data_IF_921109237028
#
_entry.id   IF_921109237028
#
_cell.length_a   1.000
_cell.length_b   1.000
_cell.length_c   1.000
_cell.angle_alpha   90.00
_cell.angle_beta   90.00
_cell.angle_gamma   90.00
#
_symmetry.space_group_name_H-M   'P 1'
#
loop_
_entity.id
_entity.type
_entity.pdbx_description
1 polymer ?
2 polymer ?
3 polymer ?
4 non-polymer ?
5 water ?
#
# COMPACT_ATOMS: atom_id res chain seq x y z
N UNK A 1 -25.27 2.75 9.84
CA UNK A 1 -24.12 2.04 9.33
C UNK A 1 -23.18 1.71 10.48
N UNK A 2 -22.21 0.81 10.23
CA UNK A 2 -21.22 0.50 11.25
C UNK A 2 -19.80 0.76 10.72
N UNK A 3 -19.13 1.75 11.29
CA UNK A 3 -17.77 2.06 10.85
C UNK A 3 -16.78 2.01 12.02
N UNK A 4 -15.59 1.50 11.72
CA UNK A 4 -14.52 1.37 12.72
C UNK A 4 -13.35 2.26 12.32
N UNK A 5 -12.85 3.03 13.29
CA UNK A 5 -11.76 3.96 13.03
C UNK A 5 -10.61 3.75 14.02
N UNK A 6 -9.47 3.32 13.51
CA UNK A 6 -8.26 3.16 14.32
C UNK A 6 -7.55 4.49 14.51
N UNK A 7 -6.88 4.65 15.65
CA UNK A 7 -6.09 5.84 15.92
C UNK A 7 -5.02 5.52 16.95
N UNK A 8 -3.93 6.28 16.92
CA UNK A 8 -2.84 6.07 17.86
C UNK A 8 -1.52 6.56 17.30
N UNK A 9 -0.45 6.46 18.10
CA UNK A 9 0.88 6.92 17.67
C UNK A 9 1.41 6.11 16.49
N UNK A 10 1.99 6.78 15.51
CA UNK A 10 2.51 6.12 14.34
C UNK A 10 3.95 5.65 14.53
N UNK A 11 4.57 6.10 15.61
CA UNK A 11 5.96 5.76 15.91
C UNK A 11 6.15 5.52 17.38
N UNK A 12 6.69 4.34 17.71
CA UNK A 12 6.97 3.99 19.09
C UNK A 12 8.38 3.40 19.17
N UNK A 13 9.08 3.70 20.26
CA UNK A 13 10.44 3.21 20.44
C UNK A 13 10.43 1.77 20.96
N UNK A 14 11.44 0.98 20.58
CA UNK A 14 11.58 -0.38 21.08
C UNK A 14 11.57 -0.42 22.62
N UNK A 15 10.97 -1.46 23.18
CA UNK A 15 10.84 -1.61 24.64
C UNK A 15 9.70 -0.80 25.23
N UNK A 16 9.22 0.19 24.49
CA UNK A 16 8.07 0.97 24.95
C UNK A 16 6.80 0.15 24.69
N UNK A 17 5.66 0.66 25.14
CA UNK A 17 4.38 -0.01 24.94
C UNK A 17 3.61 0.62 23.79
N UNK A 18 2.93 -0.22 23.02
CA UNK A 18 2.10 0.24 21.91
C UNK A 18 0.64 0.34 22.37
N UNK A 19 -0.04 1.40 21.95
CA UNK A 19 -1.41 1.64 22.38
C UNK A 19 -2.27 2.16 21.23
N UNK A 20 -3.30 1.41 20.90
CA UNK A 20 -4.19 1.80 19.81
C UNK A 20 -5.65 1.87 20.25
N UNK A 21 -6.40 2.75 19.59
CA UNK A 21 -7.82 2.92 19.87
C UNK A 21 -8.63 2.63 18.60
N UNK A 22 -9.73 1.90 18.75
CA UNK A 22 -10.71 1.75 17.68
C UNK A 22 -12.02 2.38 18.13
N UNK A 23 -12.42 3.43 17.44
CA UNK A 23 -13.68 4.10 17.76
C UNK A 23 -14.79 3.56 16.88
N UNK A 24 -15.83 3.00 17.50
CA UNK A 24 -16.94 2.40 16.78
C UNK A 24 -18.11 3.37 16.65
N UNK A 25 -18.63 3.49 15.44
CA UNK A 25 -19.79 4.34 15.17
C UNK A 25 -20.92 3.55 14.52
N UNK A 26 -22.15 3.79 14.97
CA UNK A 26 -23.32 3.17 14.37
C UNK A 26 -23.75 1.87 15.01
N UNK A 27 -23.11 1.51 16.12
CA UNK A 27 -23.44 0.28 16.82
C UNK A 27 -22.72 0.22 18.17
N UNK A 28 -23.44 -0.20 19.21
CA UNK A 28 -22.88 -0.28 20.55
C UNK A 28 -22.09 -1.57 20.75
N UNK A 29 -20.85 -1.44 21.21
CA UNK A 29 -19.99 -2.61 21.37
C UNK A 29 -20.45 -3.51 22.50
N UNK A 30 -21.46 -3.06 23.25
CA UNK A 30 -22.02 -3.85 24.35
C UNK A 30 -23.21 -4.69 23.90
N UNK A 31 -23.70 -4.42 22.70
CA UNK A 31 -24.90 -5.08 22.20
C UNK A 31 -24.65 -6.54 21.78
N UNK A 32 -23.58 -6.76 21.02
CA UNK A 32 -23.29 -8.10 20.51
C UNK A 32 -21.96 -8.11 19.79
N UNK A 33 -21.54 -9.31 19.36
CA UNK A 33 -20.38 -9.49 18.50
C UNK A 33 -19.05 -9.50 19.24
N UNK A 34 -17.99 -9.84 18.49
CA UNK A 34 -16.62 -9.80 18.97
C UNK A 34 -15.87 -8.67 18.27
N UNK A 35 -15.07 -7.95 19.02
CA UNK A 35 -14.35 -6.79 18.49
C UNK A 35 -12.87 -7.10 18.43
N UNK A 36 -12.36 -7.23 17.21
CA UNK A 36 -11.07 -7.84 16.95
C UNK A 36 -9.94 -6.85 16.66
N UNK A 37 -8.71 -7.34 16.83
CA UNK A 37 -7.53 -6.66 16.34
C UNK A 37 -6.76 -7.62 15.44
N UNK A 38 -6.30 -7.10 14.31
CA UNK A 38 -5.55 -7.90 13.35
C UNK A 38 -4.46 -7.00 12.77
N UNK A 39 -3.28 -7.54 12.54
CA UNK A 39 -2.22 -6.74 11.93
C UNK A 39 -1.66 -7.36 10.66
N UNK A 40 -1.12 -6.51 9.79
CA UNK A 40 -0.51 -6.94 8.54
C UNK A 40 0.92 -6.43 8.47
N UNK A 41 1.87 -7.36 8.41
CA UNK A 41 3.28 -6.99 8.35
C UNK A 41 3.63 -6.53 6.95
N UNK A 42 4.77 -5.81 6.82
CA UNK A 42 5.31 -5.53 5.48
C UNK A 42 5.50 -6.85 4.75
N UNK A 43 5.03 -6.94 3.51
CA UNK A 43 5.07 -8.19 2.77
C UNK A 43 3.70 -8.85 2.70
N UNK A 44 2.73 -8.27 3.39
CA UNK A 44 1.32 -8.66 3.27
C UNK A 44 0.80 -9.73 4.23
N UNK A 45 1.67 -10.25 5.09
CA UNK A 45 1.26 -11.29 6.03
C UNK A 45 0.27 -10.80 7.09
N UNK A 46 -0.86 -11.49 7.20
CA UNK A 46 -1.90 -11.13 8.18
C UNK A 46 -1.86 -12.02 9.43
N UNK A 47 -2.12 -11.41 10.58
CA UNK A 47 -2.10 -12.14 11.84
C UNK A 47 -3.22 -11.69 12.79
N UNK A 48 -4.09 -12.63 13.19
CA UNK A 48 -5.13 -12.33 14.16
C UNK A 48 -4.51 -12.21 15.54
N UNK A 49 -4.79 -11.11 16.23
CA UNK A 49 -4.21 -10.85 17.53
C UNK A 49 -5.12 -11.24 18.70
N UNK A 50 -6.40 -10.94 18.58
CA UNK A 50 -7.34 -11.26 19.62
C UNK A 50 -8.62 -10.45 19.54
N UNK A 51 -9.52 -10.66 20.49
CA UNK A 51 -10.77 -9.90 20.52
C UNK A 51 -11.29 -9.71 21.94
N UNK A 52 -12.16 -8.72 22.10
CA UNK A 52 -12.94 -8.57 23.31
C UNK A 52 -14.41 -8.63 22.90
N UNK A 53 -15.17 -9.50 23.55
CA UNK A 53 -16.56 -9.71 23.18
C UNK A 53 -17.42 -8.58 23.70
N UNK A 54 -18.68 -8.58 23.30
CA UNK A 54 -19.63 -7.57 23.79
C UNK A 54 -19.80 -7.72 25.29
N UNK A 55 -19.61 -8.94 25.79
CA UNK A 55 -19.81 -9.23 27.21
C UNK A 55 -18.54 -8.97 28.03
N UNK A 56 -17.46 -8.60 27.35
CA UNK A 56 -16.23 -8.22 28.02
C UNK A 56 -15.21 -9.32 28.16
N UNK A 57 -15.53 -10.51 27.67
CA UNK A 57 -14.57 -11.62 27.69
C UNK A 57 -13.52 -11.43 26.60
N UNK A 58 -12.28 -11.80 26.90
CA UNK A 58 -11.19 -11.65 25.94
C UNK A 58 -10.63 -12.99 25.49
N UNK A 59 -10.08 -13.01 24.27
CA UNK A 59 -9.41 -14.19 23.74
C UNK A 59 -8.20 -13.70 22.96
N UNK A 60 -7.03 -14.28 23.24
CA UNK A 60 -5.78 -13.79 22.65
C UNK A 60 -5.05 -14.88 21.84
N UNK A 61 -4.34 -14.46 20.80
CA UNK A 61 -3.45 -15.37 20.07
C UNK A 61 -2.35 -15.83 21.02
N UNK A 62 -2.23 -17.15 21.24
CA UNK A 62 -1.25 -17.73 22.17
C UNK A 62 0.18 -17.22 21.95
N UNK A 63 0.49 -16.77 20.74
CA UNK A 63 1.82 -16.26 20.44
C UNK A 63 2.07 -14.91 21.12
N UNK A 64 0.99 -14.23 21.48
CA UNK A 64 1.08 -12.86 21.97
C UNK A 64 0.68 -12.74 23.44
N UNK A 65 0.22 -13.84 24.03
CA UNK A 65 -0.41 -13.83 25.35
C UNK A 65 0.28 -12.94 26.39
N UNK A 66 1.58 -13.11 26.58
CA UNK A 66 2.30 -12.40 27.64
C UNK A 66 2.71 -10.99 27.24
N UNK A 67 2.11 -10.47 26.18
CA UNK A 67 2.46 -9.14 25.69
C UNK A 67 1.22 -8.29 25.46
N UNK A 68 0.10 -8.93 25.18
CA UNK A 68 -1.08 -8.24 24.68
C UNK A 68 -2.20 -8.09 25.71
N UNK A 69 -2.94 -7.00 25.60
CA UNK A 69 -4.12 -6.78 26.41
C UNK A 69 -5.16 -6.00 25.61
N UNK A 70 -6.40 -6.50 25.60
CA UNK A 70 -7.49 -5.80 24.95
C UNK A 70 -8.52 -5.36 25.98
N UNK A 71 -8.86 -4.08 25.96
CA UNK A 71 -9.79 -3.51 26.92
C UNK A 71 -10.83 -2.67 26.19
N UNK A 72 -11.70 -2.02 26.94
CA UNK A 72 -12.74 -1.19 26.32
C UNK A 72 -13.22 -0.07 27.23
N UNK A 73 -13.85 0.92 26.62
CA UNK A 73 -14.51 1.99 27.36
C UNK A 73 -15.92 2.15 26.79
N UNK A 74 -16.89 1.57 27.48
CA UNK A 74 -18.26 1.53 26.99
C UNK A 74 -18.94 2.90 26.95
N UNK A 75 -18.36 3.87 27.65
CA UNK A 75 -18.93 5.21 27.65
C UNK A 75 -18.53 6.00 26.40
N UNK A 76 -17.38 5.64 25.84
CA UNK A 76 -16.92 6.25 24.60
C UNK A 76 -17.13 5.33 23.40
N UNK A 77 -17.72 4.17 23.65
CA UNK A 77 -17.90 3.16 22.61
C UNK A 77 -16.59 2.88 21.89
N UNK A 78 -15.53 2.64 22.66
CA UNK A 78 -14.20 2.36 22.12
C UNK A 78 -13.64 1.08 22.69
N UNK A 79 -12.82 0.38 21.91
CA UNK A 79 -12.01 -0.69 22.48
C UNK A 79 -10.55 -0.49 22.11
N UNK A 80 -9.66 -1.07 22.91
CA UNK A 80 -8.25 -0.72 22.85
C UNK A 80 -7.34 -1.92 22.68
N UNK A 81 -6.18 -1.68 22.10
CA UNK A 81 -5.13 -2.69 21.99
C UNK A 81 -3.88 -2.20 22.71
N UNK A 82 -3.23 -3.07 23.48
CA UNK A 82 -1.97 -2.72 24.11
C UNK A 82 -0.95 -3.85 24.03
N UNK A 83 0.23 -3.52 23.53
CA UNK A 83 1.35 -4.45 23.54
C UNK A 83 2.47 -3.81 24.34
N UNK A 84 2.86 -4.45 25.43
CA UNK A 84 4.00 -3.95 26.20
C UNK A 84 5.33 -4.44 25.64
N UNK A 85 6.35 -3.59 25.73
CA UNK A 85 7.70 -3.95 25.30
C UNK A 85 7.72 -4.42 23.85
N UNK A 86 7.36 -3.54 22.93
CA UNK A 86 7.40 -3.89 21.51
C UNK A 86 8.83 -3.94 20.99
N UNK A 87 8.99 -4.60 19.85
CA UNK A 87 10.27 -4.61 19.14
C UNK A 87 10.00 -4.18 17.71
N UNK A 88 11.06 -4.03 16.92
CA UNK A 88 10.91 -3.57 15.55
C UNK A 88 10.04 -4.52 14.71
N UNK A 89 9.92 -5.76 15.17
CA UNK A 89 9.13 -6.76 14.46
C UNK A 89 7.62 -6.54 14.64
N UNK A 90 7.27 -5.58 15.50
CA UNK A 90 5.87 -5.24 15.71
C UNK A 90 5.43 -4.15 14.73
N UNK A 91 6.37 -3.71 13.90
CA UNK A 91 6.07 -2.77 12.83
C UNK A 91 5.07 -3.42 11.86
N UNK A 92 3.92 -2.79 11.68
CA UNK A 92 2.87 -3.34 10.84
C UNK A 92 1.72 -2.37 10.69
N UNK A 93 0.76 -2.73 9.85
CA UNK A 93 -0.49 -2.00 9.78
C UNK A 93 -1.53 -2.70 10.66
N UNK A 94 -2.07 -1.96 11.62
CA UNK A 94 -3.00 -2.53 12.58
C UNK A 94 -4.45 -2.22 12.23
N UNK A 95 -5.28 -3.25 12.22
CA UNK A 95 -6.68 -3.13 11.86
C UNK A 95 -7.58 -3.54 13.02
N UNK A 96 -8.62 -2.75 13.27
CA UNK A 96 -9.71 -3.24 14.11
C UNK A 96 -10.80 -3.79 13.21
N UNK A 97 -11.58 -4.72 13.73
CA UNK A 97 -12.63 -5.38 12.96
C UNK A 97 -13.65 -5.96 13.91
N UNK A 98 -14.81 -6.36 13.39
CA UNK A 98 -15.78 -7.07 14.22
C UNK A 98 -16.48 -8.20 13.47
N UNK A 99 -16.91 -9.20 14.23
CA UNK A 99 -17.62 -10.35 13.67
C UNK A 99 -18.43 -11.05 14.75
N UNK A 100 -19.01 -12.19 14.40
CA UNK A 100 -19.86 -12.91 15.34
C UNK A 100 -19.53 -14.41 15.45
N UNK A 101 -18.32 -14.75 15.89
CA UNK A 101 -17.31 -13.79 16.31
C UNK A 101 -16.24 -13.55 15.23
N UNK A 102 -16.24 -14.37 14.18
CA UNK A 102 -15.23 -14.25 13.13
C UNK A 102 -15.34 -12.92 12.39
N UNK A 103 -14.22 -12.17 12.32
CA UNK A 103 -14.19 -10.85 11.67
C UNK A 103 -14.91 -10.83 10.32
N UNK A 104 -15.80 -9.84 10.15
CA UNK A 104 -16.58 -9.73 8.92
C UNK A 104 -16.49 -8.33 8.33
N UNK A 105 -16.16 -7.35 9.17
CA UNK A 105 -16.05 -5.97 8.72
C UNK A 105 -14.81 -5.31 9.31
N UNK A 106 -14.04 -4.65 8.45
CA UNK A 106 -12.72 -4.15 8.82
C UNK A 106 -12.67 -2.63 8.89
N UNK A 107 -11.75 -2.12 9.71
CA UNK A 107 -11.52 -0.69 9.80
C UNK A 107 -10.64 -0.20 8.67
N UNK A 108 -10.09 1.01 8.82
CA UNK A 108 -9.28 1.61 7.77
C UNK A 108 -7.79 1.26 7.93
N UNK A 109 -7.42 0.73 9.08
CA UNK A 109 -6.04 0.36 9.35
C UNK A 109 -5.19 1.57 9.69
N UNK A 110 -4.24 1.37 10.59
CA UNK A 110 -3.31 2.43 10.95
C UNK A 110 -1.89 1.87 11.08
N UNK A 111 -0.95 2.56 10.45
CA UNK A 111 0.45 2.11 10.41
C UNK A 111 1.17 2.43 11.71
N UNK A 112 1.82 1.43 12.28
CA UNK A 112 2.67 1.66 13.44
C UNK A 112 4.10 1.23 13.12
N UNK A 113 5.02 2.17 13.21
CA UNK A 113 6.43 1.87 13.02
C UNK A 113 7.11 1.81 14.38
N UNK A 114 7.79 0.70 14.64
CA UNK A 114 8.60 0.58 15.85
C UNK A 114 10.06 0.75 15.47
N UNK A 115 10.65 1.86 15.90
CA UNK A 115 12.02 2.18 15.49
C UNK A 115 12.66 3.21 16.42
N UNK A 116 13.99 3.26 16.41
CA UNK A 116 14.74 4.18 17.25
C UNK A 116 15.10 5.46 16.50
N UNK A 117 14.92 5.44 15.19
CA UNK A 117 15.25 6.58 14.34
C UNK A 117 14.43 7.81 14.72
N UNK A 118 14.94 8.99 14.36
CA UNK A 118 14.33 10.24 14.81
C UNK A 118 13.34 10.80 13.80
N UNK A 119 12.24 11.36 14.31
CA UNK A 119 11.25 12.02 13.47
C UNK A 119 11.89 13.18 12.72
N UNK A 120 11.72 13.20 11.40
CA UNK A 120 12.35 14.21 10.56
C UNK A 120 11.40 14.73 9.48
N UNK A 121 11.31 16.05 9.36
CA UNK A 121 10.43 16.68 8.38
C UNK A 121 10.97 16.52 6.95
N UNK A 122 10.05 16.48 5.96
CA UNK A 122 10.41 16.25 4.57
C UNK A 122 10.82 17.52 3.83
N UNK A 123 11.77 17.37 2.91
CA UNK A 123 12.03 18.42 1.94
C UNK A 123 11.17 18.09 0.72
N UNK A 124 10.51 19.10 0.15
CA UNK A 124 9.66 18.88 -1.01
C UNK A 124 10.14 19.67 -2.22
N UNK A 125 10.40 18.98 -3.33
CA UNK A 125 10.95 19.63 -4.52
C UNK A 125 10.03 19.49 -5.74
N UNK A 126 9.77 20.60 -6.43
CA UNK A 126 8.95 20.61 -7.64
C UNK A 126 9.74 20.09 -8.84
N UNK A 127 9.11 19.26 -9.65
CA UNK A 127 9.76 18.75 -10.86
C UNK A 127 9.05 19.26 -12.11
N UNK A 128 9.63 20.27 -12.75
CA UNK A 128 9.09 20.84 -13.97
C UNK A 128 9.72 20.18 -15.20
N UNK A 129 8.92 19.98 -16.25
CA UNK A 129 9.38 19.28 -17.46
C UNK A 129 10.51 20.03 -18.16
N UNK A 130 11.40 19.31 -18.82
CA UNK A 130 12.42 19.95 -19.65
C UNK A 130 11.74 20.61 -20.84
N UNK A 131 12.35 21.67 -21.36
CA UNK A 131 11.75 22.42 -22.46
C UNK A 131 11.25 21.54 -23.60
N UNK A 132 11.97 20.45 -23.85
CA UNK A 132 11.60 19.51 -24.90
C UNK A 132 10.35 18.73 -24.56
N UNK A 136 3.77 18.12 -27.03
CA UNK A 136 2.75 17.10 -27.14
C UNK A 136 1.38 17.58 -26.68
N UNK A 137 0.41 16.68 -26.66
CA UNK A 137 -0.94 17.04 -26.23
C UNK A 137 -1.08 16.96 -24.71
N UNK A 138 -0.17 16.25 -24.07
CA UNK A 138 -0.17 16.12 -22.62
C UNK A 138 1.21 16.42 -22.04
N UNK A 139 1.25 16.76 -20.76
CA UNK A 139 2.50 17.09 -20.10
C UNK A 139 2.56 16.45 -18.72
N UNK A 140 3.75 16.01 -18.33
CA UNK A 140 3.92 15.31 -17.05
C UNK A 140 4.74 16.14 -16.06
N UNK A 141 4.16 16.42 -14.91
CA UNK A 141 4.85 17.13 -13.85
C UNK A 141 5.15 16.17 -12.72
N UNK A 142 6.02 16.57 -11.81
CA UNK A 142 6.39 15.70 -10.70
C UNK A 142 6.63 16.42 -9.40
N UNK A 143 6.72 15.63 -8.33
CA UNK A 143 7.01 16.14 -7.00
C UNK A 143 7.94 15.14 -6.34
N UNK A 144 9.00 15.63 -5.71
CA UNK A 144 9.94 14.76 -5.02
C UNK A 144 10.02 15.09 -3.53
N UNK A 145 9.75 14.10 -2.70
CA UNK A 145 9.76 14.28 -1.24
C UNK A 145 10.83 13.42 -0.61
N UNK A 146 11.84 14.05 -0.02
CA UNK A 146 13.01 13.34 0.49
C UNK A 146 13.31 13.62 1.96
N UNK A 147 13.99 12.68 2.60
CA UNK A 147 14.59 12.88 3.91
C UNK A 147 13.63 13.05 5.07
N UNK A 148 12.57 12.26 5.11
CA UNK A 148 11.63 12.32 6.22
C UNK A 148 11.52 10.99 6.98
N UNK A 149 10.95 11.05 8.17
CA UNK A 149 10.72 9.86 8.99
C UNK A 149 9.81 10.22 10.16
N UNK A 150 8.85 9.33 10.49
CA UNK A 150 8.58 8.07 9.80
C UNK A 150 7.50 8.25 8.77
N UNK A 151 7.06 7.16 8.15
CA UNK A 151 5.88 7.17 7.31
C UNK A 151 4.65 7.39 8.20
N UNK A 152 3.52 7.80 7.61
CA UNK A 152 3.42 8.14 6.19
C UNK A 152 3.39 9.64 5.98
N UNK A 153 3.53 10.05 4.73
CA UNK A 153 3.25 11.42 4.34
C UNK A 153 1.99 11.37 3.48
N UNK A 154 1.27 12.48 3.44
CA UNK A 154 0.10 12.58 2.58
C UNK A 154 0.38 13.56 1.46
N UNK A 155 0.42 13.05 0.23
CA UNK A 155 0.73 13.88 -0.93
C UNK A 155 -0.50 14.00 -1.82
N UNK A 156 -0.89 15.24 -2.12
CA UNK A 156 -2.01 15.49 -3.00
C UNK A 156 -1.61 16.55 -4.02
N UNK A 157 -2.38 16.63 -5.10
CA UNK A 157 -2.18 17.65 -6.11
C UNK A 157 -3.35 18.62 -6.09
N UNK A 158 -3.05 19.91 -5.90
CA UNK A 158 -4.09 20.91 -5.70
C UNK A 158 -5.05 20.54 -4.57
N UNK A 159 -4.48 20.21 -3.42
CA UNK A 159 -5.23 19.85 -2.22
C UNK A 159 -6.19 18.68 -2.45
N UNK A 160 -5.95 17.92 -3.51
CA UNK A 160 -6.73 16.72 -3.77
C UNK A 160 -7.70 16.85 -4.92
N UNK A 161 -7.85 18.06 -5.45
CA UNK A 161 -8.78 18.28 -6.56
C UNK A 161 -8.28 17.64 -7.84
N UNK A 162 -6.98 17.37 -7.90
CA UNK A 162 -6.39 16.69 -9.04
C UNK A 162 -6.24 15.21 -8.70
N UNK A 163 -6.94 14.36 -9.43
CA UNK A 163 -7.00 12.94 -9.09
C UNK A 163 -6.61 12.02 -10.26
N UNK A 164 -7.18 12.28 -11.42
CA UNK A 164 -6.88 11.48 -12.62
C UNK A 164 -5.45 11.70 -13.09
N UNK A 165 -4.82 10.64 -13.58
CA UNK A 165 -3.49 10.72 -14.15
C UNK A 165 -2.40 10.92 -13.12
N UNK A 166 -2.76 10.75 -11.84
CA UNK A 166 -1.78 10.85 -10.77
C UNK A 166 -1.20 9.48 -10.45
N UNK A 167 0.11 9.41 -10.29
CA UNK A 167 0.77 8.21 -9.82
C UNK A 167 1.67 8.56 -8.66
N UNK A 168 1.35 8.02 -7.47
CA UNK A 168 2.18 8.25 -6.31
C UNK A 168 2.91 6.96 -5.96
N UNK A 169 4.24 7.03 -5.97
CA UNK A 169 5.05 5.85 -5.82
C UNK A 169 5.37 5.57 -4.34
N UNK A 170 5.25 4.31 -3.92
CA UNK A 170 5.46 3.90 -2.53
C UNK A 170 6.78 4.42 -1.99
N UNK A 171 6.79 4.90 -0.75
CA UNK A 171 7.99 5.41 -0.13
C UNK A 171 9.02 4.30 0.03
N UNK A 172 10.29 4.66 -0.11
CA UNK A 172 11.38 3.71 0.07
C UNK A 172 12.35 4.22 1.14
N UNK A 173 12.74 3.33 2.05
CA UNK A 173 13.62 3.70 3.16
C UNK A 173 15.08 3.47 2.81
N UNK A 174 15.91 4.49 3.04
CA UNK A 174 17.35 4.35 2.92
C UNK A 174 18.03 5.14 4.03
N UNK A 175 18.86 4.47 4.82
CA UNK A 175 19.59 5.10 5.90
C UNK A 175 18.68 5.93 6.82
N UNK A 176 17.60 5.31 7.30
CA UNK A 176 16.73 5.94 8.29
C UNK A 176 15.88 7.09 7.75
N UNK A 177 15.92 7.30 6.44
CA UNK A 177 15.13 8.37 5.82
C UNK A 177 14.37 7.87 4.59
N UNK A 178 13.16 8.36 4.42
CA UNK A 178 12.29 7.93 3.32
C UNK A 178 12.37 8.86 2.13
N UNK A 179 12.20 8.29 0.94
CA UNK A 179 12.04 9.07 -0.27
C UNK A 179 10.75 8.65 -0.95
N UNK A 180 9.99 9.62 -1.40
CA UNK A 180 8.73 9.34 -2.09
C UNK A 180 8.61 10.30 -3.26
N UNK A 181 7.91 9.88 -4.31
CA UNK A 181 7.70 10.76 -5.45
C UNK A 181 6.32 10.57 -6.02
N UNK A 182 5.88 11.54 -6.81
CA UNK A 182 4.58 11.47 -7.46
C UNK A 182 4.62 12.17 -8.81
N UNK A 183 3.91 11.59 -9.78
CA UNK A 183 3.81 12.21 -11.09
C UNK A 183 2.36 12.49 -11.40
N UNK A 184 2.12 13.54 -12.19
CA UNK A 184 0.77 13.86 -12.63
C UNK A 184 0.79 14.29 -14.09
N UNK A 185 -0.10 13.69 -14.88
CA UNK A 185 -0.16 13.97 -16.30
C UNK A 185 -1.46 14.64 -16.66
N UNK A 186 -1.37 15.81 -17.27
CA UNK A 186 -2.55 16.58 -17.65
C UNK A 186 -2.40 17.04 -19.09
N UNK A 187 -3.51 17.47 -19.68
CA UNK A 187 -3.48 18.04 -21.03
C UNK A 187 -2.70 19.35 -21.00
N UNK A 188 -2.11 19.72 -22.13
CA UNK A 188 -1.31 20.95 -22.19
C UNK A 188 -2.17 22.21 -22.08
N UNK A 189 -3.48 22.06 -22.28
CA UNK A 189 -4.39 23.18 -22.11
C UNK A 189 -4.67 23.43 -20.62
N UNK A 190 -4.10 22.59 -19.77
CA UNK A 190 -4.32 22.68 -18.33
C UNK A 190 -3.20 23.43 -17.62
N UNK A 191 -1.96 23.15 -18.03
CA UNK A 191 -0.78 23.74 -17.39
C UNK A 191 0.17 24.22 -18.48
N UNK A 192 0.78 25.39 -18.28
CA UNK A 192 0.77 26.21 -17.06
C UNK A 192 -0.41 27.19 -16.96
N UNK A 193 -1.31 27.20 -17.95
CA UNK A 193 -2.42 28.14 -17.94
C UNK A 193 -3.15 28.12 -16.60
N UNK A 194 -3.06 27.00 -15.90
CA UNK A 194 -3.65 26.86 -14.57
C UNK A 194 -2.60 26.31 -13.61
N UNK A 195 -2.55 26.88 -12.40
CA UNK A 195 -1.51 26.50 -11.44
C UNK A 195 -1.70 25.10 -10.87
N UNK A 196 -0.62 24.34 -10.84
CA UNK A 196 -0.62 23.01 -10.24
C UNK A 196 0.38 22.98 -9.10
N UNK A 197 -0.08 22.61 -7.92
CA UNK A 197 0.76 22.61 -6.73
C UNK A 197 0.76 21.26 -6.04
N UNK A 198 1.95 20.79 -5.67
CA UNK A 198 2.09 19.55 -4.91
C UNK A 198 1.97 19.88 -3.42
N UNK A 199 1.06 19.21 -2.72
CA UNK A 199 0.87 19.42 -1.29
C UNK A 199 1.30 18.21 -0.47
N UNK A 200 2.14 18.44 0.53
CA UNK A 200 2.66 17.34 1.34
C UNK A 200 2.39 17.56 2.83
N UNK A 201 1.82 16.54 3.45
CA UNK A 201 1.54 16.58 4.88
C UNK A 201 2.31 15.48 5.59
N UNK A 202 3.00 15.85 6.67
CA UNK A 202 3.72 14.89 7.50
C UNK A 202 3.29 15.09 8.96
N UNK A 203 2.24 14.36 9.37
CA UNK A 203 1.67 14.49 10.72
C UNK A 203 2.72 14.31 11.81
N UNK A 204 3.66 13.40 11.61
CA UNK A 204 4.67 13.08 12.62
C UNK A 204 5.45 14.31 13.07
N UNK A 205 5.72 15.23 12.15
CA UNK A 205 6.48 16.43 12.48
C UNK A 205 5.59 17.67 12.42
N UNK A 206 4.29 17.44 12.29
CA UNK A 206 3.33 18.54 12.16
C UNK A 206 3.69 19.42 10.96
N UNK A 207 4.11 18.78 9.88
CA UNK A 207 4.51 19.49 8.68
C UNK A 207 3.43 19.50 7.61
N UNK A 208 3.21 20.68 7.03
CA UNK A 208 2.35 20.82 5.86
C UNK A 208 2.95 21.88 4.96
N UNK A 209 3.37 21.48 3.77
CA UNK A 209 4.06 22.38 2.85
C UNK A 209 3.49 22.28 1.43
N UNK A 210 3.58 23.37 0.68
CA UNK A 210 3.08 23.42 -0.69
C UNK A 210 4.20 23.80 -1.65
N UNK A 211 4.11 23.29 -2.87
CA UNK A 211 5.14 23.57 -3.87
C UNK A 211 4.54 23.68 -5.27
N UNK A 212 4.44 24.90 -5.78
CA UNK A 212 3.91 25.14 -7.12
C UNK A 212 4.91 24.71 -8.19
N UNK A 213 4.41 24.07 -9.25
CA UNK A 213 5.26 23.63 -10.35
C UNK A 213 5.39 24.75 -11.37
N UNK A 214 6.56 25.38 -11.44
CA UNK A 214 6.79 26.50 -12.35
C UNK A 214 7.50 26.05 -13.62
N UNK A 215 7.01 26.49 -14.78
CA UNK A 215 7.62 26.10 -16.06
C UNK A 215 9.09 26.51 -16.11
N UNK A 216 9.91 25.76 -16.85
CA UNK A 216 11.33 26.09 -16.97
C UNK A 216 11.53 27.22 -17.96
N UNK A 217 12.64 27.94 -17.81
CA UNK A 217 13.03 28.95 -18.76
C UNK A 217 13.63 28.31 -20.00
N UNK A 218 13.88 29.11 -21.05
CA UNK A 218 14.40 28.57 -22.30
C UNK A 218 15.80 27.97 -22.14
N UNK A 219 16.11 26.95 -22.93
CA UNK A 219 17.43 26.33 -22.92
C UNK A 219 18.36 27.04 -23.90
N UNK A 220 19.67 26.92 -23.66
CA UNK A 220 20.66 27.56 -24.52
C UNK A 220 20.65 26.98 -25.93
N UNK B 1 0.14 -24.57 15.01
CA UNK B 1 -0.99 -23.77 14.53
C UNK B 1 -1.32 -24.16 13.09
N UNK B 2 -2.58 -24.03 12.70
CA UNK B 2 -3.03 -24.44 11.39
C UNK B 2 -2.41 -23.58 10.29
N UNK B 3 -1.72 -24.23 9.36
CA UNK B 3 -1.05 -23.53 8.27
C UNK B 3 -1.91 -23.47 7.03
N UNK B 4 -2.16 -22.25 6.55
CA UNK B 4 -2.90 -22.04 5.32
C UNK B 4 -1.93 -21.67 4.21
N UNK B 5 -2.04 -22.37 3.08
CA UNK B 5 -1.14 -22.16 1.95
C UNK B 5 -1.93 -21.93 0.67
N UNK B 6 -1.51 -20.95 -0.12
CA UNK B 6 -2.22 -20.61 -1.35
C UNK B 6 -1.35 -20.78 -2.59
N UNK B 7 -1.98 -21.11 -3.72
CA UNK B 7 -1.31 -21.15 -5.01
C UNK B 7 -2.27 -20.72 -6.12
N UNK B 8 -1.75 -20.06 -7.16
CA UNK B 8 -0.34 -19.64 -7.29
C UNK B 8 -0.09 -18.40 -6.43
N UNK B 9 1.16 -17.93 -6.44
CA UNK B 9 1.50 -16.69 -5.73
C UNK B 9 0.94 -15.48 -6.49
N UNK B 10 1.05 -15.52 -7.82
CA UNK B 10 0.49 -14.50 -8.68
C UNK B 10 -0.26 -15.15 -9.83
N UNK B 11 -1.43 -14.61 -10.16
CA UNK B 11 -2.21 -15.14 -11.28
C UNK B 11 -2.49 -14.03 -12.29
N UNK B 12 -2.07 -14.24 -13.52
CA UNK B 12 -2.28 -13.28 -14.59
C UNK B 12 -3.43 -13.75 -15.49
N UNK B 13 -4.54 -13.03 -15.43
CA UNK B 13 -5.74 -13.42 -16.15
C UNK B 13 -6.17 -12.35 -17.13
N UNK B 14 -6.55 -12.77 -18.32
CA UNK B 14 -7.09 -11.84 -19.31
C UNK B 14 -8.51 -11.44 -18.91
N UNK B 15 -8.83 -10.17 -19.08
CA UNK B 15 -10.16 -9.67 -18.79
C UNK B 15 -11.22 -10.55 -19.46
N UNK B 16 -12.20 -11.00 -18.68
CA UNK B 16 -13.28 -11.80 -19.21
C UNK B 16 -13.11 -13.29 -19.01
N UNK B 17 -11.87 -13.72 -18.80
CA UNK B 17 -11.59 -15.13 -18.53
C UNK B 17 -11.78 -15.44 -17.06
N UNK B 18 -12.10 -16.70 -16.74
CA UNK B 18 -12.22 -17.11 -15.33
C UNK B 18 -10.86 -17.22 -14.66
N UNK B 19 -10.84 -17.02 -13.36
CA UNK B 19 -9.62 -17.19 -12.56
C UNK B 19 -9.93 -18.07 -11.36
N UNK B 20 -9.04 -19.01 -11.05
CA UNK B 20 -9.21 -19.86 -9.89
C UNK B 20 -7.97 -19.86 -9.03
N UNK B 21 -8.17 -19.70 -7.71
CA UNK B 21 -7.09 -19.69 -6.75
C UNK B 21 -7.23 -20.91 -5.87
N UNK B 22 -6.12 -21.50 -5.47
CA UNK B 22 -6.15 -22.68 -4.60
C UNK B 22 -5.70 -22.37 -3.18
N UNK B 23 -6.31 -23.06 -2.22
CA UNK B 23 -6.01 -22.89 -0.82
C UNK B 23 -5.99 -24.23 -0.11
N UNK B 24 -4.97 -24.46 0.72
CA UNK B 24 -4.83 -25.72 1.44
C UNK B 24 -4.51 -25.51 2.92
N UNK B 25 -5.07 -26.36 3.77
CA UNK B 25 -4.83 -26.29 5.21
C UNK B 25 -4.04 -27.50 5.70
N UNK B 26 -3.27 -27.30 6.77
CA UNK B 26 -2.45 -28.36 7.33
C UNK B 26 -3.27 -29.37 8.10
N UNK B 27 -4.57 -29.12 8.23
CA UNK B 27 -5.49 -30.07 8.83
C UNK B 27 -6.94 -29.70 8.54
N UNK B 28 -7.83 -30.68 8.64
CA UNK B 28 -9.22 -30.51 8.23
C UNK B 28 -9.93 -29.34 8.89
N UNK B 29 -10.64 -28.56 8.10
CA UNK B 29 -11.37 -27.39 8.60
C UNK B 29 -12.84 -27.71 8.91
N UNK B 30 -13.23 -28.97 8.74
CA UNK B 30 -14.56 -29.40 9.12
C UNK B 30 -14.66 -29.46 10.64
N UNK B 31 -15.57 -28.67 11.21
CA UNK B 31 -15.72 -28.61 12.66
C UNK B 31 -16.64 -29.71 13.17
N UNK B 32 -16.58 -29.98 14.47
CA UNK B 32 -17.41 -31.01 15.09
C UNK B 32 -18.88 -30.60 15.12
N UNK B 33 -19.15 -29.34 14.77
CA UNK B 33 -20.54 -28.87 14.70
C UNK B 33 -21.11 -29.07 13.29
N UNK B 34 -20.28 -29.59 12.39
CA UNK B 34 -20.73 -29.91 11.05
C UNK B 34 -20.33 -28.90 10.00
N UNK B 35 -20.07 -27.67 10.42
CA UNK B 35 -19.73 -26.61 9.48
C UNK B 35 -18.22 -26.49 9.23
N UNK B 36 -17.87 -25.87 8.12
CA UNK B 36 -16.47 -25.67 7.76
C UNK B 36 -16.20 -24.17 7.66
N UNK B 37 -15.39 -23.65 8.58
CA UNK B 37 -15.17 -22.22 8.66
C UNK B 37 -13.96 -21.74 7.84
N UNK B 38 -14.10 -21.83 6.52
CA UNK B 38 -13.08 -21.34 5.59
C UNK B 38 -13.57 -20.05 4.94
N UNK B 39 -12.72 -19.02 4.96
CA UNK B 39 -13.11 -17.68 4.53
C UNK B 39 -12.18 -17.13 3.44
N UNK B 40 -12.73 -16.26 2.59
CA UNK B 40 -11.91 -15.55 1.61
C UNK B 40 -12.00 -14.04 1.82
N UNK B 41 -10.91 -13.36 1.49
CA UNK B 41 -10.73 -11.95 1.75
C UNK B 41 -10.12 -11.31 0.50
N UNK B 42 -10.53 -10.08 0.19
CA UNK B 42 -9.94 -9.35 -0.93
C UNK B 42 -9.35 -8.02 -0.48
N UNK B 43 -8.10 -7.77 -0.88
CA UNK B 43 -7.47 -6.50 -0.59
C UNK B 43 -7.04 -5.80 -1.87
N UNK B 44 -7.80 -4.79 -2.26
CA UNK B 44 -7.46 -3.98 -3.42
C UNK B 44 -6.36 -3.01 -3.03
N UNK B 45 -5.56 -2.57 -4.02
CA UNK B 45 -4.44 -1.66 -3.76
C UNK B 45 -4.84 -0.46 -2.89
N UNK B 46 -4.04 -0.19 -1.87
CA UNK B 46 -4.25 0.96 -1.01
C UNK B 46 -5.46 0.90 -0.10
N UNK B 47 -6.14 -0.25 -0.09
CA UNK B 47 -7.36 -0.37 0.71
C UNK B 47 -7.29 -1.45 1.79
N UNK B 48 -8.23 -1.40 2.73
CA UNK B 48 -8.34 -2.42 3.75
C UNK B 48 -8.94 -3.68 3.16
N UNK B 49 -8.64 -4.83 3.77
CA UNK B 49 -9.24 -6.11 3.36
C UNK B 49 -10.77 -6.11 3.51
N UNK B 50 -11.46 -6.79 2.61
CA UNK B 50 -12.91 -6.91 2.66
C UNK B 50 -13.33 -8.38 2.61
N UNK B 51 -14.39 -8.72 3.33
CA UNK B 51 -14.92 -10.08 3.33
C UNK B 51 -15.58 -10.42 2.01
N UNK B 52 -15.27 -11.61 1.49
CA UNK B 52 -15.74 -12.02 0.19
C UNK B 52 -16.56 -13.30 0.31
N UNK B 53 -16.05 -14.24 1.10
CA UNK B 53 -16.68 -15.55 1.25
C UNK B 53 -16.54 -16.05 2.68
N UNK B 54 -17.61 -16.63 3.21
CA UNK B 54 -17.55 -17.32 4.49
C UNK B 54 -18.25 -18.67 4.37
N UNK B 55 -17.93 -19.58 5.28
CA UNK B 55 -18.48 -20.93 5.24
C UNK B 55 -18.29 -21.58 3.87
N UNK B 56 -17.09 -21.42 3.31
CA UNK B 56 -16.69 -22.04 2.04
C UNK B 56 -17.34 -21.39 0.81
N UNK B 57 -18.66 -21.29 0.81
CA UNK B 57 -19.39 -20.90 -0.40
C UNK B 57 -20.32 -19.70 -0.23
N UNK B 58 -20.61 -19.33 1.02
CA UNK B 58 -21.54 -18.22 1.26
C UNK B 58 -20.93 -16.87 0.94
N UNK B 59 -21.66 -16.06 0.19
CA UNK B 59 -21.17 -14.75 -0.24
C UNK B 59 -21.52 -13.66 0.76
N UNK B 60 -20.54 -12.81 1.09
CA UNK B 60 -20.80 -11.66 1.94
C UNK B 60 -21.73 -10.70 1.21
N UNK B 61 -22.55 -9.99 1.97
CA UNK B 61 -23.51 -9.06 1.37
C UNK B 61 -22.81 -8.03 0.49
N UNK B 62 -23.16 -8.01 -0.80
CA UNK B 62 -22.59 -7.06 -1.73
C UNK B 62 -21.70 -7.68 -2.79
N UNK B 63 -21.29 -8.93 -2.55
CA UNK B 63 -20.40 -9.62 -3.47
C UNK B 63 -21.18 -10.27 -4.62
N UNK B 64 -20.72 -10.02 -5.86
CA UNK B 64 -21.36 -10.55 -7.08
C UNK B 64 -21.30 -12.06 -7.14
N UNK B 65 -22.24 -12.68 -7.86
CA UNK B 65 -22.27 -14.12 -8.01
C UNK B 65 -21.14 -14.60 -8.92
N UNK B 66 -20.38 -13.67 -9.47
CA UNK B 66 -19.21 -14.00 -10.26
C UNK B 66 -18.23 -14.81 -9.41
N UNK B 67 -18.23 -14.53 -8.10
CA UNK B 67 -17.34 -15.21 -7.17
C UNK B 67 -17.95 -16.49 -6.63
N UNK B 68 -17.25 -17.61 -6.80
CA UNK B 68 -17.72 -18.90 -6.30
C UNK B 68 -16.66 -19.57 -5.43
N UNK B 69 -17.03 -19.91 -4.21
CA UNK B 69 -16.15 -20.65 -3.33
C UNK B 69 -16.58 -22.11 -3.24
N UNK B 70 -15.62 -23.01 -3.12
CA UNK B 70 -15.93 -24.43 -2.98
C UNK B 70 -14.80 -25.17 -2.27
N UNK B 71 -15.03 -26.46 -2.02
CA UNK B 71 -14.02 -27.31 -1.40
C UNK B 71 -14.45 -27.86 -0.06
N UNK B 72 -13.60 -28.69 0.53
CA UNK B 72 -13.88 -29.28 1.83
C UNK B 72 -12.62 -29.90 2.41
N UNK B 73 -12.68 -30.24 3.70
CA UNK B 73 -11.56 -30.87 4.36
C UNK B 73 -10.35 -29.97 4.46
N UNK B 74 -9.44 -30.13 3.52
CA UNK B 74 -8.18 -29.37 3.52
C UNK B 74 -7.87 -28.76 2.16
N UNK B 75 -8.84 -28.79 1.25
CA UNK B 75 -8.65 -28.29 -0.12
C UNK B 75 -9.79 -27.37 -0.55
N UNK B 76 -9.47 -26.11 -0.83
CA UNK B 76 -10.51 -25.14 -1.18
C UNK B 76 -10.16 -24.33 -2.43
N UNK B 77 -11.18 -23.74 -3.05
CA UNK B 77 -10.99 -23.01 -4.30
C UNK B 77 -11.86 -21.76 -4.38
N UNK B 78 -11.28 -20.67 -4.87
CA UNK B 78 -12.01 -19.45 -5.18
C UNK B 78 -12.04 -19.24 -6.68
N UNK B 79 -13.23 -19.16 -7.26
CA UNK B 79 -13.36 -18.96 -8.70
C UNK B 79 -14.00 -17.62 -9.03
N UNK B 80 -13.35 -16.87 -9.92
CA UNK B 80 -13.93 -15.63 -10.44
C UNK B 80 -14.32 -15.86 -11.89
N UNK B 81 -15.63 -15.94 -12.13
CA UNK B 81 -16.16 -16.37 -13.42
C UNK B 81 -15.80 -15.46 -14.60
N UNK B 82 -16.10 -14.17 -14.48
CA UNK B 82 -15.78 -13.21 -15.53
C UNK B 82 -14.97 -12.07 -14.95
N UNK B 83 -13.65 -12.26 -14.91
CA UNK B 83 -12.75 -11.30 -14.27
C UNK B 83 -12.91 -9.88 -14.81
N UNK B 84 -13.04 -8.93 -13.90
CA UNK B 84 -13.06 -7.51 -14.26
C UNK B 84 -11.83 -6.83 -13.70
N UNK B 85 -11.53 -5.64 -14.21
CA UNK B 85 -10.31 -4.93 -13.81
C UNK B 85 -10.26 -4.66 -12.30
N UNK B 86 -11.39 -4.20 -11.75
CA UNK B 86 -11.45 -3.85 -10.33
C UNK B 86 -11.25 -5.06 -9.42
N UNK B 87 -11.27 -6.25 -10.01
CA UNK B 87 -11.04 -7.47 -9.25
C UNK B 87 -9.56 -7.64 -8.87
N UNK B 88 -8.69 -6.85 -9.47
CA UNK B 88 -7.27 -7.01 -9.22
C UNK B 88 -6.93 -6.65 -7.78
N UNK B 89 -5.89 -7.28 -7.26
CA UNK B 89 -5.49 -7.05 -5.89
C UNK B 89 -5.00 -8.35 -5.28
N UNK B 90 -5.12 -8.47 -3.97
CA UNK B 90 -4.66 -9.67 -3.28
C UNK B 90 -5.80 -10.40 -2.60
N UNK B 91 -5.90 -11.69 -2.87
CA UNK B 91 -6.92 -12.55 -2.29
C UNK B 91 -6.32 -13.44 -1.21
N UNK B 92 -6.97 -13.48 -0.04
CA UNK B 92 -6.51 -14.32 1.07
C UNK B 92 -7.55 -15.34 1.47
N UNK B 93 -7.12 -16.57 1.73
CA UNK B 93 -7.98 -17.54 2.39
C UNK B 93 -7.55 -17.60 3.85
N UNK B 94 -8.52 -17.84 4.74
CA UNK B 94 -8.19 -18.00 6.17
C UNK B 94 -9.22 -18.87 6.91
N UNK B 95 -8.77 -19.48 8.02
CA UNK B 95 -9.58 -20.46 8.73
C UNK B 95 -10.01 -19.97 10.10
N UNK B 96 -11.23 -20.34 10.49
CA UNK B 96 -11.77 -19.99 11.78
C UNK B 96 -12.25 -21.21 12.55
N UNK B 97 -11.92 -22.39 12.04
CA UNK B 97 -12.32 -23.64 12.66
C UNK B 97 -11.47 -23.96 13.88
N UNK B 98 -10.18 -23.64 13.78
CA UNK B 98 -9.23 -23.93 14.85
C UNK B 98 -8.69 -22.64 15.46
N UNK B 99 -8.27 -22.75 16.72
CA UNK B 99 -7.76 -21.61 17.48
C UNK B 99 -6.25 -21.76 17.64
N UNK B 100 -5.47 -20.71 17.29
CA UNK B 100 -5.92 -19.39 16.85
C UNK B 100 -6.29 -19.36 15.36
N UNK B 101 -7.11 -18.39 14.97
CA UNK B 101 -7.47 -18.21 13.56
C UNK B 101 -6.24 -17.77 12.76
N UNK B 102 -6.10 -18.29 11.56
CA UNK B 102 -4.89 -18.06 10.78
C UNK B 102 -5.20 -17.77 9.31
N UNK B 103 -4.31 -17.01 8.66
CA UNK B 103 -4.50 -16.56 7.28
C UNK B 103 -3.52 -17.18 6.31
N UNK B 104 -3.96 -17.37 5.07
CA UNK B 104 -3.06 -17.72 3.98
C UNK B 104 -2.20 -16.52 3.62
N UNK B 105 -1.13 -16.76 2.87
CA UNK B 105 -0.17 -15.72 2.54
C UNK B 105 -0.62 -14.81 1.41
N UNK B 106 -1.68 -15.20 0.70
CA UNK B 106 -2.25 -14.36 -0.33
C UNK B 106 -1.86 -14.71 -1.74
N UNK B 107 -2.71 -14.35 -2.69
CA UNK B 107 -2.47 -14.55 -4.12
C UNK B 107 -2.83 -13.28 -4.85
N UNK B 108 -1.88 -12.74 -5.62
CA UNK B 108 -2.12 -11.52 -6.36
C UNK B 108 -2.76 -11.79 -7.71
N UNK B 109 -3.88 -11.13 -7.97
CA UNK B 109 -4.55 -11.22 -9.26
C UNK B 109 -4.15 -10.02 -10.11
N UNK B 110 -3.50 -10.27 -11.25
CA UNK B 110 -3.14 -9.19 -12.14
C UNK B 110 -3.83 -9.37 -13.49
N UNK B 111 -4.22 -8.25 -14.09
CA UNK B 111 -4.90 -8.30 -15.38
C UNK B 111 -3.89 -8.37 -16.50
N UNK B 112 -4.03 -9.36 -17.38
CA UNK B 112 -3.13 -9.52 -18.50
C UNK B 112 -3.56 -8.63 -19.66
N UNK B 113 -2.64 -7.81 -20.14
CA UNK B 113 -2.90 -6.95 -21.28
C UNK B 113 -1.77 -7.02 -22.28
N UNK B 114 -1.93 -6.35 -23.42
CA UNK B 114 -0.87 -6.28 -24.42
C UNK B 114 0.33 -5.52 -23.87
N UNK B 115 1.52 -5.94 -24.25
CA UNK B 115 2.75 -5.26 -23.83
C UNK B 115 2.71 -3.79 -24.23
N UNK B 116 3.33 -2.94 -23.42
CA UNK B 116 3.30 -1.50 -23.66
C UNK B 116 4.58 -0.83 -23.17
N UNK B 117 5.25 -0.10 -24.05
CA UNK B 117 6.46 0.63 -23.70
C UNK B 117 6.11 1.82 -22.80
N UNK B 118 7.05 2.19 -21.92
CA UNK B 118 6.81 3.27 -20.96
C UNK B 118 6.85 4.61 -21.65
N UNK B 119 6.11 5.57 -21.13
CA UNK B 119 6.31 6.97 -21.51
C UNK B 119 7.33 7.51 -20.51
N UNK B 120 8.49 7.92 -21.01
CA UNK B 120 9.58 8.32 -20.13
C UNK B 120 9.70 9.82 -19.98
N UNK B 121 9.84 10.29 -18.74
CA UNK B 121 10.05 11.69 -18.47
C UNK B 121 11.27 11.88 -17.57
N UNK B 122 12.16 12.80 -17.93
CA UNK B 122 13.35 13.09 -17.13
C UNK B 122 13.27 14.47 -16.51
N UNK B 123 13.78 14.59 -15.30
CA UNK B 123 13.74 15.86 -14.58
C UNK B 123 15.09 16.15 -13.95
N UNK B 124 15.72 17.26 -14.36
CA UNK B 124 16.96 17.69 -13.71
C UNK B 124 16.70 18.06 -12.26
N UNK B 125 17.76 18.23 -11.46
CA UNK B 125 17.55 18.70 -10.09
C UNK B 125 16.79 20.03 -10.12
N UNK B 126 15.96 20.26 -9.11
CA UNK B 126 15.23 21.52 -9.00
C UNK B 126 16.16 22.59 -8.47
N UNK B 127 15.85 23.85 -8.76
CA UNK B 127 16.65 24.96 -8.26
C UNK B 127 16.63 24.93 -6.73
N UNK B 128 15.50 24.55 -6.17
CA UNK B 128 15.36 24.49 -4.71
C UNK B 128 16.29 23.44 -4.09
N UNK B 129 16.36 22.26 -4.69
CA UNK B 129 17.26 21.24 -4.16
C UNK B 129 18.72 21.65 -4.36
N UNK B 130 19.05 22.10 -5.56
CA UNK B 130 20.41 22.54 -5.87
C UNK B 130 20.90 23.61 -4.90
N UNK B 131 20.06 24.59 -4.60
CA UNK B 131 20.45 25.66 -3.70
C UNK B 131 20.72 25.15 -2.29
N UNK B 132 20.11 24.03 -1.94
CA UNK B 132 20.29 23.46 -0.60
C UNK B 132 21.51 22.56 -0.52
N UNK B 133 22.13 22.31 -1.68
CA UNK B 133 23.38 21.56 -1.71
C UNK B 133 23.23 20.11 -2.14
N UNK B 134 22.04 19.74 -2.60
CA UNK B 134 21.81 18.38 -3.07
C UNK B 134 21.38 18.37 -4.53
N UNK B 135 21.42 17.19 -5.13
CA UNK B 135 21.05 17.06 -6.54
C UNK B 135 20.44 15.69 -6.81
N UNK B 136 19.15 15.68 -7.11
CA UNK B 136 18.49 14.44 -7.49
C UNK B 136 18.02 14.54 -8.94
N UNK B 137 18.34 13.53 -9.74
CA UNK B 137 17.80 13.43 -11.08
C UNK B 137 16.69 12.38 -11.06
N UNK B 138 15.55 12.70 -11.64
CA UNK B 138 14.38 11.83 -11.55
C UNK B 138 13.89 11.36 -12.92
N UNK B 139 13.59 10.08 -12.99
CA UNK B 139 13.11 9.48 -14.22
C UNK B 139 11.78 8.80 -13.93
N UNK B 140 10.72 9.20 -14.62
CA UNK B 140 9.42 8.54 -14.48
C UNK B 140 9.16 7.63 -15.67
N UNK B 141 8.85 6.37 -15.41
CA UNK B 141 8.43 5.45 -16.46
C UNK B 141 6.95 5.15 -16.24
N UNK B 142 6.09 5.74 -17.06
CA UNK B 142 4.65 5.67 -16.84
C UNK B 142 3.92 4.71 -17.78
N UNK B 143 2.97 3.97 -17.21
CA UNK B 143 2.03 3.18 -18.00
C UNK B 143 2.68 2.14 -18.88
N UNK B 144 3.46 1.26 -18.26
CA UNK B 144 4.07 0.17 -19.02
C UNK B 144 3.52 -1.19 -18.57
N UNK B 145 3.86 -2.23 -19.32
CA UNK B 145 3.48 -3.60 -18.99
C UNK B 145 4.32 -4.53 -19.86
N UNK B 146 4.79 -5.65 -19.29
CA UNK B 146 4.59 -6.13 -17.91
C UNK B 146 5.35 -5.30 -16.87
N UNK B 147 5.26 -5.75 -15.62
CA UNK B 147 5.84 -5.01 -14.50
C UNK B 147 7.37 -4.98 -14.52
N UNK B 148 7.97 -6.08 -14.97
CA UNK B 148 9.43 -6.20 -14.99
C UNK B 148 10.08 -5.27 -16.00
N UNK B 149 10.72 -4.22 -15.50
CA UNK B 149 11.40 -3.27 -16.35
C UNK B 149 12.75 -2.87 -15.73
N UNK B 150 13.69 -2.48 -16.58
CA UNK B 150 15.03 -2.11 -16.12
C UNK B 150 15.35 -0.67 -16.49
N UNK B 151 15.99 0.04 -15.56
CA UNK B 151 16.39 1.41 -15.82
C UNK B 151 17.89 1.60 -15.61
N UNK B 152 18.56 2.11 -16.63
CA UNK B 152 19.97 2.43 -16.51
C UNK B 152 20.19 3.95 -16.49
N UNK B 153 20.93 4.41 -15.49
CA UNK B 153 21.35 5.80 -15.43
C UNK B 153 22.76 5.94 -16.01
N UNK B 154 22.95 6.91 -16.90
CA UNK B 154 24.27 7.20 -17.46
C UNK B 154 24.65 8.67 -17.25
N UNK B 155 25.82 8.87 -16.63
CA UNK B 155 26.34 10.21 -16.39
C UNK B 155 27.60 10.39 -17.20
N UNK B 156 27.58 11.35 -18.14
CA UNK B 156 28.65 11.48 -19.11
C UNK B 156 28.97 10.12 -19.71
N UNK B 157 27.93 9.37 -20.05
CA UNK B 157 28.08 8.07 -20.69
C UNK B 157 28.30 6.91 -19.73
N UNK B 158 28.86 7.19 -18.56
CA UNK B 158 29.18 6.14 -17.60
C UNK B 158 27.95 5.70 -16.81
N UNK B 159 27.72 4.39 -16.79
CA UNK B 159 26.60 3.82 -16.05
C UNK B 159 26.81 3.92 -14.53
N UNK B 160 25.72 4.19 -13.81
CA UNK B 160 25.80 4.39 -12.37
C UNK B 160 24.55 3.87 -11.67
N UNK B 161 24.73 2.88 -10.81
CA UNK B 161 23.60 2.32 -10.06
C UNK B 161 23.68 2.68 -8.57
N UNK B 162 24.74 3.38 -8.21
CA UNK B 162 24.93 3.84 -6.83
C UNK B 162 24.12 5.09 -6.53
N UNK B 163 23.35 5.06 -5.44
CA UNK B 163 22.52 6.18 -5.06
C UNK B 163 21.24 6.27 -5.86
N UNK B 164 20.78 5.12 -6.36
CA UNK B 164 19.54 5.05 -7.12
C UNK B 164 18.42 4.41 -6.30
N UNK B 165 17.27 5.07 -6.25
CA UNK B 165 16.11 4.53 -5.55
C UNK B 165 14.96 4.31 -6.53
N UNK B 166 14.52 3.06 -6.65
CA UNK B 166 13.44 2.70 -7.55
C UNK B 166 12.17 2.33 -6.78
N UNK B 167 11.02 2.61 -7.38
CA UNK B 167 9.75 2.33 -6.73
C UNK B 167 8.63 2.15 -7.74
N UNK B 168 7.95 1.00 -7.68
CA UNK B 168 6.84 0.66 -8.57
C UNK B 168 5.50 0.91 -7.90
N UNK B 169 4.51 1.32 -8.68
CA UNK B 169 3.13 1.33 -8.20
C UNK B 169 2.56 -0.08 -8.33
N UNK B 170 1.41 -0.31 -7.72
CA UNK B 170 0.64 -1.52 -7.98
C UNK B 170 -0.05 -1.32 -9.32
N UNK B 171 -0.70 -2.36 -9.82
CA UNK B 171 -1.36 -2.27 -11.13
C UNK B 171 -2.56 -1.32 -11.07
N UNK B 172 -2.65 -0.45 -12.07
CA UNK B 172 -3.76 0.50 -12.18
C UNK B 172 -4.93 -0.18 -12.89
N UNK B 173 -6.10 -0.17 -12.25
CA UNK B 173 -7.27 -0.84 -12.81
C UNK B 173 -7.87 -0.08 -13.99
N UNK B 174 -7.39 1.15 -14.19
CA UNK B 174 -7.91 2.00 -15.25
C UNK B 174 -7.40 1.56 -16.63
N UNK B 175 -6.13 1.19 -16.70
CA UNK B 175 -5.52 0.78 -17.97
C UNK B 175 -4.66 -0.47 -17.81
N UNK B 176 -4.71 -1.07 -16.63
CA UNK B 176 -4.00 -2.31 -16.35
C UNK B 176 -2.49 -2.18 -16.53
N UNK B 177 -1.97 -0.98 -16.33
CA UNK B 177 -0.54 -0.75 -16.48
C UNK B 177 0.16 -0.54 -15.15
N UNK B 178 1.49 -0.45 -15.20
CA UNK B 178 2.29 -0.12 -14.04
C UNK B 178 3.05 1.15 -14.35
N UNK B 179 3.54 1.79 -13.31
CA UNK B 179 4.41 2.94 -13.46
C UNK B 179 5.52 2.80 -12.44
N UNK B 180 6.66 3.44 -12.68
CA UNK B 180 7.74 3.39 -11.71
C UNK B 180 8.58 4.65 -11.74
N UNK B 181 9.13 5.00 -10.59
CA UNK B 181 9.97 6.18 -10.46
C UNK B 181 11.39 5.76 -10.11
N UNK B 182 12.36 6.37 -10.78
CA UNK B 182 13.76 6.12 -10.47
C UNK B 182 14.43 7.44 -10.13
N UNK B 183 15.10 7.49 -8.99
CA UNK B 183 15.71 8.72 -8.50
C UNK B 183 17.19 8.53 -8.25
N UNK B 184 18.02 9.25 -8.99
CA UNK B 184 19.47 9.20 -8.82
C UNK B 184 19.91 10.41 -8.03
N UNK B 185 20.44 10.18 -6.83
CA UNK B 185 20.85 11.29 -5.98
C UNK B 185 22.36 11.42 -5.89
N UNK B 186 22.84 12.63 -6.16
CA UNK B 186 24.26 12.95 -6.06
C UNK B 186 24.45 14.18 -5.20
N UNK B 187 25.70 14.50 -4.88
CA UNK B 187 26.02 15.79 -4.28
C UNK B 187 25.94 16.83 -5.38
N UNK B 188 25.65 18.08 -5.02
CA UNK B 188 25.62 19.12 -6.03
C UNK B 188 26.95 19.23 -6.76
N UNK B 189 28.05 19.03 -6.02
CA UNK B 189 29.37 19.18 -6.59
C UNK B 189 29.66 18.11 -7.65
N UNK B 190 29.24 16.88 -7.39
CA UNK B 190 29.36 15.81 -8.37
C UNK B 190 28.51 16.16 -9.59
N UNK B 191 27.29 16.62 -9.33
CA UNK B 191 26.36 16.99 -10.40
C UNK B 191 26.92 18.08 -11.32
N UNK B 192 27.58 19.06 -10.72
CA UNK B 192 28.07 20.21 -11.47
C UNK B 192 29.36 19.94 -12.23
N UNK B 193 29.87 18.72 -12.09
CA UNK B 193 31.13 18.36 -12.73
C UNK B 193 30.94 17.50 -13.97
N UNK B 194 29.68 17.16 -14.27
CA UNK B 194 29.37 16.39 -15.45
C UNK B 194 28.34 17.11 -16.31
N UNK B 195 28.17 16.67 -17.55
CA UNK B 195 27.32 17.37 -18.49
C UNK B 195 26.04 16.62 -18.86
N UNK B 196 26.19 15.38 -19.35
CA UNK B 196 25.05 14.63 -19.85
C UNK B 196 24.43 13.72 -18.77
N UNK B 197 23.11 13.76 -18.70
CA UNK B 197 22.36 12.92 -17.76
C UNK B 197 21.27 12.18 -18.50
N UNK B 198 21.38 10.85 -18.51
CA UNK B 198 20.54 10.03 -19.37
C UNK B 198 19.96 8.85 -18.60
N UNK B 199 18.66 8.61 -18.77
CA UNK B 199 18.05 7.41 -18.22
C UNK B 199 17.48 6.57 -19.37
N UNK B 200 17.70 5.26 -19.31
CA UNK B 200 17.27 4.36 -20.38
C UNK B 200 16.40 3.25 -19.83
N UNK B 201 15.24 3.05 -20.46
CA UNK B 201 14.29 2.04 -20.03
C UNK B 201 14.21 0.88 -21.02
N UNK B 202 14.47 -0.32 -20.54
CA UNK B 202 14.31 -1.54 -21.32
C UNK B 202 13.38 -2.49 -20.57
N UNK B 203 12.62 -3.20 -21.34
CA UNK B 203 11.41 -3.78 -20.90
C UNK B 203 11.17 -5.24 -21.16
N UNK B 204 10.82 -6.00 -20.14
CA UNK B 204 10.56 -7.42 -20.31
C UNK B 204 9.55 -7.67 -21.40
N UNK B 208 15.66 -2.25 -27.90
CA UNK B 208 15.89 -0.84 -28.19
C UNK B 208 15.30 0.04 -27.12
N UNK B 209 16.14 0.46 -26.16
CA UNK B 209 15.76 1.26 -24.98
C UNK B 209 15.01 2.54 -25.33
N UNK B 210 14.05 2.92 -24.49
CA UNK B 210 13.47 4.25 -24.58
C UNK B 210 14.37 5.17 -23.79
N UNK B 211 14.96 6.15 -24.46
CA UNK B 211 15.97 6.97 -23.83
C UNK B 211 15.51 8.42 -23.64
N UNK B 212 15.89 8.99 -22.51
CA UNK B 212 15.62 10.39 -22.22
C UNK B 212 16.88 11.00 -21.64
N UNK B 213 17.22 12.20 -22.10
CA UNK B 213 18.49 12.81 -21.70
C UNK B 213 18.41 14.34 -21.65
N UNK B 214 19.23 14.93 -20.79
CA UNK B 214 19.45 16.37 -20.83
C UNK B 214 20.92 16.71 -20.59
N UNK B 215 21.31 17.92 -20.97
CA UNK B 215 22.68 18.38 -20.79
C UNK B 215 22.72 19.61 -19.88
N UNK B 216 23.46 19.50 -18.78
CA UNK B 216 23.58 20.59 -17.82
C UNK B 216 23.87 21.93 -18.48
N UNK B 217 24.84 21.94 -19.40
CA UNK B 217 25.29 23.17 -20.00
C UNK B 217 24.31 23.72 -21.05
N UNK B 218 23.08 23.24 -20.99
CA UNK B 218 22.03 23.73 -21.88
C UNK B 218 20.85 24.27 -21.07
N UNK B 219 20.77 23.87 -19.80
CA UNK B 219 19.68 24.30 -18.93
C UNK B 219 19.56 25.83 -18.89
N UNK C 1 -26.83 -7.83 10.21
CA UNK C 1 -27.21 -8.88 11.16
C UNK C 1 -26.41 -10.15 10.88
N UNK C 2 -25.25 -10.26 11.53
CA UNK C 2 -24.33 -11.38 11.31
C UNK C 2 -24.85 -12.68 11.92
N UNK C 3 -24.74 -13.78 11.17
CA UNK C 3 -25.09 -15.08 11.71
C UNK C 3 -23.96 -15.60 12.58
N UNK C 4 -24.32 -16.35 13.62
CA UNK C 4 -23.36 -16.81 14.60
C UNK C 4 -22.49 -17.95 14.09
N UNK C 5 -21.22 -17.96 14.50
CA UNK C 5 -20.36 -19.11 14.27
C UNK C 5 -20.08 -19.82 15.59
N UNK C 6 -19.31 -20.91 15.52
CA UNK C 6 -19.05 -21.75 16.69
C UNK C 6 -18.58 -20.97 17.93
N UNK C 7 -17.86 -19.88 17.71
CA UNK C 7 -17.25 -19.14 18.82
C UNK C 7 -18.23 -18.24 19.54
N UNK C 8 -19.35 -17.92 18.90
CA UNK C 8 -20.35 -17.04 19.50
C UNK C 8 -21.28 -17.82 20.43
N UNK C 9 -21.51 -19.09 20.09
X LIG D 1 -0.96 6.58 -15.77
X LIG E 1 -21.18 5.25 7.11
X LIG F 1 32.24 13.86 -10.63
#
# INVERSE_FOLDING_TARGET
DVQLQESGPGLVKPSQSLSLTCTVTGYLITTDYAWNWIRQFPGNKLEWMGYISYSGFTSYNPSLKSQISITRDTSKNQFFLQLNSVTTEDTATYYCAFGNYLPAYWGQGTLVTVSAAKTTAPSVYPLAPVCGDTTGSSVTLGCLVKGYFPEPVTLTWNSGSLSSGVHTFPAVLQSDLYTLSSSVTVTSSTWPSQSITCNVAHPASSTKVDKKIEPRGPTIK
DVVMTQTPLSLSVTLGQPASISCKSSQSLLDSDGKTYLNWLLQRPGQSPKRLIYLVSKLASGVPDRFTGSGSGTDFTLKINRVEAEDLGIYYCWQGTHFPWTFGGGTKLEIKRADAAPTVSIFPPSSEQLTSGGASVVCFLNNFYPKDINVKWKIDGSERQNGVLNSWTDQDSKDSTYSMSSTLTLTKDEYERHNSYTCEATHKTSTSPIVKSFNRNEC
LLELDKWAX
ZN ZN
ZN ZN
ZN ZN
#
